data_IF_897326249352
#
_entry.id   IF_897326249352
#
_cell.length_a   1.000
_cell.length_b   1.000
_cell.length_c   1.000
_cell.angle_alpha   90.00
_cell.angle_beta   90.00
_cell.angle_gamma   90.00
#
_symmetry.space_group_name_H-M   'P 1'
#
loop_
_entity.id
_entity.type
_entity.pdbx_description
1 polymer ?
#
# COMPACT_ATOMS: atom_id res chain seq x y z
N UNK A 1 25.52 -26.20 -15.54
CA UNK A 1 24.83 -25.36 -15.56
C UNK A 1 25.01 -24.17 -15.65
N UNK A 2 24.48 -23.46 -16.89
CA UNK A 2 24.77 -21.90 -17.24
C UNK A 2 23.88 -21.24 -15.95
N UNK A 3 24.42 -21.21 -14.72
CA UNK A 3 23.77 -19.85 -14.20
C UNK A 3 22.79 -19.01 -14.59
N UNK A 4 21.80 -18.86 -14.37
CA UNK A 4 21.30 -17.33 -14.67
C UNK A 4 22.26 -16.12 -13.62
N UNK A 5 22.80 -14.92 -14.63
CA UNK A 5 23.58 -14.22 -13.90
C UNK A 5 22.87 -12.86 -14.04
N UNK A 6 21.78 -12.62 -13.12
CA UNK A 6 20.99 -11.53 -12.86
C UNK A 6 21.87 -10.05 -12.66
N UNK A 7 22.51 -9.42 -14.11
CA UNK A 7 22.96 -8.46 -14.23
C UNK A 7 21.68 -7.01 -13.47
N UNK A 8 21.82 -6.90 -11.86
CA UNK A 8 21.31 -5.89 -11.50
C UNK A 8 21.74 -4.51 -11.91
N UNK A 9 21.26 -3.61 -12.46
CA UNK A 9 21.68 -2.22 -12.45
C UNK A 9 22.36 -1.45 -11.26
N UNK A 10 23.48 -0.92 -10.77
CA UNK A 10 23.43 -0.54 -9.68
C UNK A 10 22.65 0.72 -9.86
N UNK A 11 22.30 1.14 -8.88
CA UNK A 11 21.25 2.45 -8.80
C UNK A 11 22.12 3.53 -8.23
N UNK A 12 22.99 4.18 -8.98
CA UNK A 12 23.69 5.38 -8.74
C UNK A 12 22.60 6.72 -9.16
N UNK A 13 22.03 7.53 -8.83
CA UNK A 13 21.01 8.82 -8.68
C UNK A 13 21.96 9.79 -8.27
N UNK A 14 22.24 11.23 -9.56
CA UNK A 14 22.41 11.94 -9.34
C UNK A 14 21.09 12.94 -9.65
N UNK A 15 20.65 13.70 -9.12
CA UNK A 15 19.59 14.80 -9.54
C UNK A 15 20.34 15.83 -10.25
N UNK A 16 19.76 15.69 -11.47
CA UNK A 16 20.86 16.39 -12.40
C UNK A 16 20.06 17.06 -13.50
N UNK A 17 18.62 17.78 -13.39
CA UNK A 17 17.45 18.44 -14.30
C UNK A 17 17.71 19.75 -13.48
N UNK A 18 17.19 20.52 -14.47
CA UNK A 18 17.04 22.06 -13.66
C UNK A 18 15.88 22.30 -13.24
N UNK A 19 15.32 23.19 -12.04
CA UNK A 19 13.89 23.50 -11.20
C UNK A 19 13.14 24.09 -12.44
N UNK A 20 13.57 24.93 -13.18
CA UNK A 20 12.62 25.91 -14.40
C UNK A 20 11.68 25.65 -15.46
N UNK A 21 12.02 24.13 -15.52
CA UNK A 21 11.16 23.55 -17.00
C UNK A 21 10.39 22.61 -16.49
N UNK A 22 9.54 23.14 -15.25
CA UNK A 22 8.49 22.19 -14.69
C UNK A 22 7.35 21.70 -15.69
N UNK A 23 6.58 22.68 -16.60
CA UNK A 23 5.73 21.81 -17.80
C UNK A 23 6.76 21.36 -18.72
N UNK A 24 7.59 21.41 -18.76
CA UNK A 24 8.23 19.95 -19.94
C UNK A 24 8.64 18.68 -18.81
N UNK A 25 8.47 18.94 -17.99
CA UNK A 25 8.65 17.68 -16.64
C UNK A 25 7.25 16.89 -16.89
N UNK A 26 6.15 17.96 -16.74
CA UNK A 26 4.51 17.29 -16.90
C UNK A 26 4.54 16.38 -18.17
N UNK A 27 5.18 16.99 -19.53
CA UNK A 27 4.94 16.44 -20.59
C UNK A 27 5.74 15.05 -20.43
N UNK A 28 6.79 15.00 -20.26
CA UNK A 28 7.81 14.02 -20.06
C UNK A 28 7.09 12.90 -19.48
N UNK A 29 6.81 13.13 -18.10
CA UNK A 29 6.45 12.28 -17.23
C UNK A 29 5.30 11.46 -17.54
N UNK A 30 4.42 12.58 -18.25
CA UNK A 30 3.10 11.39 -19.21
C UNK A 30 3.40 10.84 -20.07
N UNK A 31 3.92 11.66 -21.43
CA UNK A 31 4.93 10.92 -22.16
C UNK A 31 5.00 9.41 -21.46
N UNK A 32 6.58 9.14 -21.09
CA UNK A 32 7.22 8.05 -20.31
C UNK A 32 6.16 7.16 -19.10
N UNK A 33 5.04 7.41 -18.85
CA UNK A 33 3.82 7.04 -18.16
C UNK A 33 3.06 6.35 -19.23
N UNK A 34 2.75 7.01 -20.56
CA UNK A 34 2.25 6.11 -21.39
C UNK A 34 3.15 4.94 -22.18
N UNK A 35 4.04 5.32 -22.28
CA UNK A 35 5.24 4.81 -22.78
C UNK A 35 4.77 3.18 -21.76
N UNK A 36 4.53 3.73 -20.71
CA UNK A 36 5.03 2.28 -19.67
C UNK A 36 3.86 1.18 -19.81
N UNK A 37 2.80 1.80 -19.79
CA UNK A 37 1.80 1.64 -20.13
C UNK A 37 1.40 0.88 -21.69
N UNK A 38 1.82 1.18 -22.41
CA UNK A 38 2.20 0.89 -23.40
C UNK A 38 2.59 -0.93 -23.99
N UNK A 39 3.85 -0.35 -23.45
CA UNK A 39 4.75 -1.74 -23.58
C UNK A 39 3.84 -2.84 -23.07
N UNK A 40 2.99 -3.08 -21.57
CA UNK A 40 2.69 -4.20 -21.11
C UNK A 40 1.45 -4.25 -21.56
N UNK A 41 1.05 -3.55 -22.84
CA UNK A 41 -0.46 -3.97 -23.49
C UNK A 41 -0.08 -4.42 -24.96
N UNK A 42 1.21 -4.79 -25.06
CA UNK A 42 1.85 -5.42 -26.18
C UNK A 42 0.91 -6.99 -26.64
N UNK A 43 0.16 -7.46 -27.07
CA UNK A 43 -0.32 -8.63 -27.37
C UNK A 43 -0.91 -9.19 -26.95
N UNK A 44 -1.93 -7.98 -25.67
CA UNK A 44 -3.00 -8.08 -24.53
C UNK A 44 -4.47 -7.77 -25.18
N UNK A 45 -5.21 -8.17 -25.25
CA UNK A 45 -6.12 -7.71 -25.52
C UNK A 45 -7.74 -7.48 -24.33
N UNK A 46 -7.57 -8.29 -23.26
CA UNK A 46 -8.78 -8.57 -22.36
C UNK A 46 -7.72 -7.96 -20.90
N UNK A 47 -7.85 -6.16 -21.36
CA UNK A 47 -7.70 -5.36 -19.94
C UNK A 47 -8.45 -5.20 -18.48
N UNK A 48 -7.55 -5.72 -17.61
CA UNK A 48 -7.89 -5.58 -16.24
C UNK A 48 -7.29 -4.27 -15.56
N UNK A 49 -8.29 -3.56 -14.58
CA UNK A 49 -7.40 -2.68 -13.84
C UNK A 49 -7.65 -3.07 -12.21
N UNK A 50 -6.73 -3.00 -10.90
CA UNK A 50 -7.38 -2.36 -9.82
C UNK A 50 -7.49 -1.29 -9.30
N UNK A 51 -8.81 -0.30 -9.38
CA UNK A 51 -9.43 0.55 -9.42
C UNK A 51 -9.44 1.42 -7.84
N UNK A 52 -9.44 2.30 -7.18
CA UNK A 52 -9.56 2.64 -5.89
C UNK A 52 -9.86 4.68 -6.32
N UNK A 53 -10.37 4.94 -5.43
CA UNK A 53 -10.54 6.65 -5.23
C UNK A 53 -9.29 7.66 -5.13
N UNK A 54 -7.95 7.00 -4.96
CA UNK A 54 -6.86 7.52 -5.33
C UNK A 54 -6.40 7.87 -6.23
N UNK A 55 -5.39 8.44 -6.93
CA UNK A 55 -4.61 9.37 -8.05
C UNK A 55 -4.17 8.09 -8.75
N UNK A 56 -2.87 6.98 -7.65
CA UNK A 56 -1.94 5.84 -8.77
C UNK A 56 -2.78 5.25 -9.44
N UNK A 57 -3.90 4.62 -9.14
CA UNK A 57 -5.13 3.75 -10.33
C UNK A 57 -5.38 4.26 -11.23
N UNK A 58 -6.39 5.41 -10.75
CA UNK A 58 -7.03 5.81 -11.76
C UNK A 58 -6.05 6.91 -13.02
N UNK A 59 -5.11 7.36 -13.05
CA UNK A 59 -4.25 7.57 -13.94
C UNK A 59 -3.87 6.27 -14.87
N UNK A 60 -2.96 5.59 -13.92
CA UNK A 60 -3.36 4.21 -14.54
C UNK A 60 -4.21 3.43 -15.98
N UNK A 61 -5.03 3.40 -15.49
CA UNK A 61 -6.43 3.16 -15.66
C UNK A 61 -6.88 4.11 -17.04
N UNK A 62 -7.02 5.72 -16.68
CA UNK A 62 -7.14 6.00 -17.76
C UNK A 62 -6.02 6.07 -18.95
N UNK A 63 -4.73 6.50 -18.55
CA UNK A 63 -3.94 6.08 -19.64
C UNK A 63 -3.47 5.00 -20.38
N UNK A 64 -4.17 3.51 -19.48
CA UNK A 64 -4.49 2.44 -20.46
C UNK A 64 -5.58 2.18 -21.18
N UNK A 65 -7.40 3.23 -20.49
CA UNK A 65 -8.35 3.78 -22.16
C UNK A 65 -8.20 3.82 -22.96
N UNK A 66 -6.63 4.48 -23.05
CA UNK A 66 -6.44 5.61 -24.38
C UNK A 66 -5.64 4.63 -25.36
N UNK A 67 -5.50 3.26 -24.75
CA UNK A 67 -4.95 2.42 -25.64
C UNK A 67 -6.02 1.26 -25.75
N UNK A 68 -7.12 0.99 -25.78
CA UNK A 68 -7.72 -0.17 -25.38
C UNK A 68 -9.21 -0.01 -25.87
N UNK A 69 -9.98 -0.57 -26.02
CA UNK A 69 -11.37 0.01 -26.55
C UNK A 69 -12.70 -0.53 -25.20
N UNK A 70 -11.91 -0.86 -24.25
CA UNK A 70 -12.45 -1.58 -22.94
C UNK A 70 -11.36 -1.98 -21.42
N UNK A 71 -11.76 -1.24 -20.73
CA UNK A 71 -10.93 -1.82 -19.53
C UNK A 71 -11.84 -2.06 -18.40
N UNK A 72 -12.01 -3.33 -17.86
CA UNK A 72 -12.84 -4.19 -16.80
C UNK A 72 -11.92 -3.38 -15.56
N UNK A 73 -12.32 -2.72 -14.57
CA UNK A 73 -11.96 -2.74 -13.28
C UNK A 73 -12.63 -2.86 -12.11
N UNK A 74 -11.73 -3.35 -11.38
CA UNK A 74 -12.17 -3.50 -9.96
C UNK A 74 -11.46 -2.89 -8.59
N UNK A 75 -12.88 -2.39 -7.91
CA UNK A 75 -12.34 -1.61 -6.90
C UNK A 75 -13.08 -2.56 -5.31
N UNK A 76 -12.19 -2.99 -4.71
CA UNK A 76 -11.75 -3.72 -3.34
C UNK A 76 -12.95 -3.11 -2.00
N UNK A 77 -13.82 -3.31 -1.83
CA UNK A 77 -15.05 -2.94 -0.40
C UNK A 77 -15.75 -3.92 0.05
N UNK A 78 -16.24 -3.24 1.35
CA UNK A 78 -17.29 -4.49 2.16
C UNK A 78 -18.63 -4.20 1.27
N UNK A 79 -19.05 -2.68 0.76
CA UNK A 79 -20.19 -2.69 -0.32
C UNK A 79 -20.41 -1.24 -0.99
N UNK A 80 -21.05 -1.58 -1.70
CA UNK A 80 -21.57 -0.30 -2.86
C UNK A 80 -21.61 1.27 -2.24
N UNK A 81 -21.63 1.51 -0.65
CA UNK A 81 -21.67 2.72 -0.59
C UNK A 81 -20.09 3.70 0.37
N UNK A 82 -19.38 2.45 0.26
CA UNK A 82 -18.20 2.98 0.86
C UNK A 82 -17.53 3.83 -0.24
N UNK A 83 -17.09 4.90 0.74
CA UNK A 83 -16.17 5.38 0.06
C UNK A 83 -15.11 5.05 -1.25
N UNK A 84 -14.56 4.79 -1.12
CA UNK A 84 -13.70 3.86 -2.32
C UNK A 84 -14.39 3.88 -3.53
N UNK A 85 -15.69 2.88 -3.42
CA UNK A 85 -16.25 2.45 -4.18
C UNK A 85 -16.89 3.35 -4.95
N UNK A 86 -17.36 4.29 -4.46
CA UNK A 86 -18.33 5.14 -4.64
C UNK A 86 -17.29 6.17 -5.50
N UNK A 87 -16.02 6.79 -5.16
CA UNK A 87 -15.94 7.36 -5.82
C UNK A 87 -15.06 6.85 -7.13
N UNK A 88 -14.38 5.29 -6.82
CA UNK A 88 -13.78 4.78 -8.37
C UNK A 88 -15.01 4.51 -8.97
N UNK A 89 -16.09 4.46 -8.78
CA UNK A 89 -17.50 3.83 -9.91
C UNK A 89 -17.73 5.40 -10.37
N UNK A 90 -17.26 6.43 -9.83
CA UNK A 90 -17.28 7.95 -10.44
C UNK A 90 -15.93 8.08 -11.54
N UNK A 91 -14.85 7.68 -11.14
CA UNK A 91 -13.78 7.44 -11.92
C UNK A 91 -13.86 7.16 -13.26
N UNK A 92 -14.42 5.32 -13.02
CA UNK A 92 -14.97 5.15 -13.85
C UNK A 92 -15.90 5.58 -15.17
N UNK A 93 -16.45 5.93 -14.46
CA UNK A 93 -18.07 7.02 -15.56
C UNK A 93 -17.38 7.70 -15.88
N UNK A 94 -16.55 8.50 -15.73
CA UNK A 94 -15.33 9.70 -16.54
C UNK A 94 -14.72 9.33 -17.51
N UNK A 95 -14.53 7.84 -17.11
CA UNK A 95 -13.18 7.15 -18.67
C UNK A 95 -13.73 6.54 -19.57
N UNK A 96 -13.82 6.51 -20.52
CA UNK A 96 -14.49 5.88 -21.60
C UNK A 96 -13.98 4.33 -21.95
N UNK A 97 -14.79 3.67 -22.19
CA UNK A 97 -14.89 1.88 -22.30
C UNK A 97 -14.39 1.42 -20.96
N UNK A 98 -14.92 2.17 -19.57
CA UNK A 98 -14.11 2.02 -18.76
C UNK A 98 -15.40 1.24 -17.80
N UNK A 99 -15.68 -0.08 -17.03
CA UNK A 99 -16.50 -0.72 -16.41
C UNK A 99 -15.92 -0.86 -14.84
N UNK A 100 -16.64 -0.68 -13.66
CA UNK A 100 -16.21 -0.91 -12.36
C UNK A 100 -17.30 -1.63 -11.68
N UNK A 101 -16.47 -2.84 -10.83
CA UNK A 101 -16.80 -3.89 -10.57
C UNK A 101 -16.55 -3.77 -8.77
N UNK A 102 -17.50 -4.41 -7.71
CA UNK A 102 -17.13 -3.89 -6.48
C UNK A 102 -16.45 -5.38 -6.29
N UNK A 103 -15.24 -5.42 -5.99
CA UNK A 103 -14.68 -6.67 -5.52
C UNK A 103 -15.02 -6.97 -4.11
N UNK A 104 -16.24 -7.69 -3.43
CA UNK A 104 -16.21 -7.59 -2.17
C UNK A 104 -15.86 -8.27 -1.58
N UNK A 105 -15.61 -7.46 -0.25
CA UNK A 105 -13.95 -8.17 0.47
C UNK A 105 -14.91 -8.45 1.78
N UNK A 106 -14.54 -9.93 2.37
CA UNK A 106 -15.31 -10.52 3.39
C UNK A 106 -14.54 -11.60 4.03
N UNK A 107 -14.73 -11.44 5.36
CA UNK A 107 -14.21 -11.97 6.64
C UNK A 107 -13.52 -13.63 5.79
N UNK A 108 -14.99 -14.31 5.23
CA UNK A 108 -14.69 -15.69 4.12
C UNK A 108 -13.18 -15.65 3.42
N UNK A 109 -13.20 -15.03 2.83
CA UNK A 109 -12.23 -14.79 1.74
C UNK A 109 -10.76 -15.27 2.37
N UNK A 110 -10.97 -14.11 3.56
CA UNK A 110 -9.59 -14.71 4.32
C UNK A 110 -9.32 -16.11 5.11
N UNK A 111 -10.11 -16.56 5.47
CA UNK A 111 -10.58 -17.93 6.37
C UNK A 111 -10.49 -18.83 4.63
N UNK A 112 -10.55 -18.48 3.85
CA UNK A 112 -10.68 -19.43 2.52
C UNK A 112 -9.28 -19.61 1.97
N UNK A 113 -8.55 -18.41 1.87
CA UNK A 113 -7.61 -18.31 1.25
C UNK A 113 -5.99 -18.09 1.93
N UNK A 114 -6.42 -17.71 3.11
CA UNK A 114 -5.35 -17.72 3.83
C UNK A 114 -4.06 -18.76 3.78
N UNK A 115 -4.41 -20.18 3.96
CA UNK A 115 -3.34 -21.41 3.76
C UNK A 115 -2.66 -21.19 1.98
N UNK A 116 -3.54 -20.68 1.39
CA UNK A 116 -2.73 -20.55 -0.54
C UNK A 116 -2.65 -19.59 -0.19
N UNK A 117 -2.67 -18.08 0.59
CA UNK A 117 -1.37 -17.28 0.58
C UNK A 117 -0.27 -17.26 1.28
N UNK A 118 0.16 -18.26 2.77
CA UNK A 118 1.06 -18.35 3.20
C UNK A 118 2.00 -19.55 2.41
N UNK A 119 1.20 -20.57 1.71
CA UNK A 119 2.14 -21.32 0.81
C UNK A 119 2.54 -20.39 -0.59
N UNK A 120 2.04 -19.88 -1.19
CA UNK A 120 2.43 -18.79 -2.42
C UNK A 120 3.48 -18.26 -2.00
N UNK A 121 3.32 -17.95 -1.12
CA UNK A 121 4.72 -16.37 -0.44
C UNK A 121 5.84 -17.50 0.48
N UNK A 122 6.19 -18.36 0.45
CA UNK A 122 6.68 -19.24 2.06
C UNK A 122 6.84 -18.96 3.32
N UNK A 123 5.22 -18.25 3.42
CA UNK A 123 5.36 -17.64 4.86
C UNK A 123 6.00 -16.33 4.80
N UNK A 124 6.31 -15.59 4.01
CA UNK A 124 7.21 -13.80 3.83
C UNK A 124 5.96 -13.10 4.04
N UNK A 125 4.91 -13.46 4.06
CA UNK A 125 4.02 -12.16 4.02
C UNK A 125 3.27 -12.28 5.59
N UNK A 126 2.74 -10.88 5.81
CA UNK A 126 1.49 -11.18 7.01
C UNK A 126 0.27 -11.77 6.25
N UNK A 127 -0.51 -12.80 6.66
CA UNK A 127 -1.16 -13.52 6.11
C UNK A 127 -2.57 -12.56 5.80
N UNK A 128 -3.33 -12.20 7.37
CA UNK A 128 -4.24 -11.02 7.80
C UNK A 128 -4.84 -10.29 6.81
N UNK A 129 -3.64 -8.88 6.82
CA UNK A 129 -4.15 -7.96 6.04
C UNK A 129 -3.40 -7.35 4.70
N UNK A 130 -3.61 -8.75 3.74
CA UNK A 130 -2.68 -9.06 2.78
C UNK A 130 -3.42 -8.69 1.57
N UNK A 131 -3.34 -8.06 0.38
CA UNK A 131 -4.70 -7.50 -0.41
C UNK A 131 -4.06 -9.17 -1.39
N UNK A 132 -3.30 -10.07 -1.49
CA UNK A 132 -3.45 -11.74 -1.87
C UNK A 132 -4.59 -12.02 -1.39
N UNK A 133 -4.94 -12.47 0.00
CA UNK A 133 -6.33 -12.50 0.73
C UNK A 133 -7.77 -12.66 -0.18
N UNK A 134 -7.67 -11.19 -0.60
CA UNK A 134 -8.89 -10.46 -1.33
C UNK A 134 -8.72 -10.86 -2.65
N UNK A 135 -7.95 -10.87 -3.13
CA UNK A 135 -7.70 -11.73 -4.98
C UNK A 135 -8.48 -12.52 -5.52
N UNK A 136 -8.73 -13.16 -4.58
CA UNK A 136 -9.53 -14.47 -4.42
C UNK A 136 -11.19 -13.79 -4.78
N UNK A 137 -11.37 -12.49 -3.82
CA UNK A 137 -12.72 -12.12 -4.49
C UNK A 137 -12.91 -11.73 -6.19
N UNK A 138 -11.49 -11.52 -6.89
CA UNK A 138 -11.96 -11.34 -8.12
C UNK A 138 -11.32 -12.25 -9.09
N UNK A 139 -10.04 -13.28 -8.47
CA UNK A 139 -10.01 -14.43 -9.30
C UNK A 139 -10.99 -14.89 -10.40
N UNK A 140 -11.99 -15.05 -10.34
CA UNK A 140 -12.63 -15.96 -11.29
C UNK A 140 -13.31 -14.80 -12.08
N UNK A 141 -13.39 -14.03 -11.96
CA UNK A 141 -12.96 -12.61 -13.00
C UNK A 141 -11.85 -12.30 -13.80
N UNK A 142 -11.00 -12.42 -13.46
CA UNK A 142 -9.36 -12.27 -13.85
C UNK A 142 -9.25 -13.77 -14.90
N UNK A 143 -9.79 -14.60 -14.80
CA UNK A 143 -9.26 -15.98 -15.52
C UNK A 143 -9.33 -15.50 -16.73
N UNK A 144 -10.21 -14.71 -17.43
CA UNK A 144 -10.78 -14.52 -18.66
C UNK A 144 -10.31 -12.81 -19.10
N UNK A 145 -9.09 -12.26 -18.09
CA UNK A 145 -8.44 -11.15 -18.61
C UNK A 145 -6.84 -11.89 -19.26
N UNK A 146 -6.42 -11.13 -19.56
CA UNK A 146 -4.73 -11.56 -20.25
C UNK A 146 -3.73 -10.69 -19.52
N UNK A 147 -4.37 -9.35 -18.85
CA UNK A 147 -3.45 -8.63 -17.75
C UNK A 147 -4.32 -7.99 -17.11
N UNK A 148 -3.57 -7.79 -15.63
CA UNK A 148 -4.10 -6.92 -14.21
C UNK A 148 -3.44 -5.64 -14.20
N UNK A 149 -3.71 -4.37 -13.99
CA UNK A 149 -2.81 -3.06 -14.09
C UNK A 149 -3.21 -2.81 -12.64
N UNK A 150 -2.00 -1.89 -12.10
CA UNK A 150 -2.13 -1.23 -10.70
C UNK A 150 -1.38 -0.02 -11.01
N UNK A 151 -2.15 0.64 -9.83
CA UNK A 151 -1.42 1.89 -9.80
C UNK A 151 -0.52 2.23 -8.59
N UNK A 152 0.02 0.70 -7.89
CA UNK A 152 0.74 0.60 -6.60
C UNK A 152 2.17 1.48 -6.70
N UNK A 153 2.46 2.26 -5.67
CA UNK A 153 3.37 3.07 -5.28
C UNK A 153 3.70 3.97 -6.32
N UNK A 154 2.43 4.38 -7.02
CA UNK A 154 2.52 6.14 -7.77
C UNK A 154 2.73 7.30 -6.67
N UNK A 155 2.50 6.99 -5.76
CA UNK A 155 2.09 8.20 -4.42
C UNK A 155 3.60 8.44 -3.96
N UNK A 156 4.18 7.93 -3.83
CA UNK A 156 5.79 7.76 -3.83
C UNK A 156 6.70 8.69 -4.83
N UNK A 157 7.09 7.70 -5.69
CA UNK A 157 7.22 7.84 -7.60
C UNK A 157 7.11 8.65 -8.16
N UNK A 158 6.34 9.08 -8.22
CA UNK A 158 5.69 10.41 -8.59
C UNK A 158 5.08 11.66 -7.60
N UNK A 159 4.37 11.27 -6.84
CA UNK A 159 4.01 12.09 -5.89
C UNK A 159 4.95 12.43 -4.45
N UNK A 160 6.01 12.27 -4.63
CA UNK A 160 6.81 12.72 -3.45
C UNK A 160 6.51 12.75 -2.36
N UNK A 161 5.70 11.14 -1.59
CA UNK A 161 5.00 11.23 -0.25
C UNK A 161 5.96 11.98 0.76
N UNK A 162 7.38 11.01 0.56
CA UNK A 162 7.78 11.28 2.08
C UNK A 162 9.01 12.33 1.89
N UNK A 163 9.25 13.15 0.56
CA UNK A 163 9.61 13.82 0.75
C UNK A 163 9.21 15.23 1.15
N UNK A 164 10.50 16.18 2.47
CA UNK A 164 10.01 17.38 2.66
C UNK A 164 11.46 18.32 2.26
N UNK A 165 10.49 19.53 2.49
CA UNK A 165 11.82 20.33 2.44
C UNK A 165 12.75 20.85 2.94
N UNK A 166 12.53 20.37 4.48
CA UNK A 166 13.00 20.87 5.51
C UNK A 166 14.22 19.49 5.49
N UNK A 167 13.93 18.44 4.68
CA UNK A 167 15.06 17.50 4.95
C UNK A 167 16.05 17.70 3.60
N UNK A 168 16.45 18.32 2.95
CA UNK A 168 17.10 18.94 1.91
C UNK A 168 18.70 19.77 2.11
N UNK A 169 19.01 19.71 3.35
CA UNK A 169 19.89 19.84 4.05
C UNK A 169 21.04 19.06 4.31
N UNK A 170 21.94 19.09 4.90
CA UNK A 170 22.77 17.82 5.10
C UNK A 170 22.63 17.57 6.82
N UNK A 171 22.14 16.47 6.58
CA UNK A 171 21.45 15.73 7.89
C UNK A 171 22.12 14.50 7.84
N UNK A 172 22.78 15.03 9.61
CA UNK A 172 24.07 13.39 9.93
C UNK A 172 22.96 12.22 9.66
N UNK A 173 24.09 11.19 9.46
CA UNK A 173 23.49 9.85 8.48
C UNK A 173 23.16 9.47 10.25
N UNK A 174 23.39 9.57 11.47
CA UNK A 174 23.07 8.60 12.72
C UNK A 174 21.21 9.20 12.61
N UNK A 175 20.68 10.31 12.45
CA UNK A 175 19.73 11.12 12.31
C UNK A 175 19.31 10.78 11.00
N UNK A 176 19.68 10.28 10.00
CA UNK A 176 18.55 10.05 8.80
C UNK A 176 17.97 8.11 9.57
N UNK A 177 19.10 7.86 9.92
CA UNK A 177 18.96 6.11 10.49
C UNK A 177 17.87 6.75 11.62
N UNK A 178 17.65 7.28 12.96
CA UNK A 178 16.74 7.17 13.26
C UNK A 178 15.57 7.43 12.79
N UNK A 179 15.90 8.44 11.97
CA UNK A 179 14.38 8.50 11.25
C UNK A 179 13.82 7.56 10.68
N UNK A 180 14.68 6.49 10.02
CA UNK A 180 14.08 5.78 9.22
C UNK A 180 13.60 4.89 10.21
N UNK A 181 14.22 4.35 11.63
CA UNK A 181 13.59 3.82 12.34
C UNK A 181 12.12 3.94 12.65
N UNK A 182 12.14 5.31 13.06
CA UNK A 182 10.78 5.73 13.78
C UNK A 182 9.40 5.43 12.57
N UNK A 183 10.19 5.42 11.38
CA UNK A 183 9.08 5.37 9.91
C UNK A 183 8.98 3.75 9.96
N UNK A 184 9.53 3.29 9.75
CA UNK A 184 9.66 1.69 9.45
C UNK A 184 8.70 0.95 11.17
N UNK A 185 9.17 1.52 12.12
CA UNK A 185 9.20 0.79 13.48
C UNK A 185 8.01 0.71 13.92
N UNK A 186 7.63 -0.23 14.17
CA UNK A 186 6.59 -0.96 14.59
C UNK A 186 6.18 0.10 16.94
N UNK A 187 6.17 1.47 16.57
CA UNK A 187 6.41 1.93 18.19
C UNK A 187 5.04 2.01 18.91
N UNK A 188 3.87 1.54 18.34
CA UNK A 188 2.49 0.96 18.74
C UNK A 188 2.09 -0.24 19.32
N UNK A 189 3.53 -0.94 18.67
CA UNK A 189 3.68 -2.77 19.25
C UNK A 189 4.31 -2.65 20.49
N UNK A 190 5.22 -1.98 20.87
CA UNK A 190 6.52 -1.93 21.68
C UNK A 190 5.68 -1.89 23.28
N UNK A 191 4.41 -1.72 23.67
CA UNK A 191 3.80 -2.02 24.89
C UNK A 191 3.57 -3.22 25.13
N UNK A 192 3.36 -4.19 24.08
CA UNK A 192 2.73 -6.12 23.74
C UNK A 192 3.84 -6.28 23.41
N UNK A 193 5.43 -5.81 22.88
CA UNK A 193 6.49 -6.84 22.48
C UNK A 193 6.92 -7.68 23.93
N UNK A 194 6.93 -7.23 25.04
CA UNK A 194 7.05 -7.16 26.35
C UNK A 194 6.09 -8.42 26.94
N UNK A 195 5.12 -8.46 26.39
CA UNK A 195 4.23 -9.18 27.23
C UNK A 195 3.50 -10.29 26.16
N UNK A 196 3.90 -10.05 24.81
CA UNK A 196 3.13 -11.17 23.98
C UNK A 196 3.95 -11.92 23.41
N UNK A 197 5.34 -11.83 23.46
CA UNK A 197 6.67 -12.41 23.13
C UNK A 197 7.49 -12.94 24.44
N UNK A 198 8.40 -14.38 24.11
CA UNK A 198 9.04 -14.47 25.37
C UNK A 198 10.14 -13.79 25.55
N UNK A 199 11.04 -13.53 26.11
CA UNK A 199 12.12 -12.55 26.89
C UNK A 199 13.04 -12.23 26.33
N UNK A 200 13.48 -13.86 25.52
CA UNK A 200 14.60 -13.62 24.73
C UNK A 200 14.19 -13.76 23.17
N UNK A 201 13.07 -13.39 22.71
CA UNK A 201 12.82 -13.23 21.41
C UNK A 201 12.34 -11.82 21.12
N UNK A 202 11.76 -11.25 22.22
CA UNK A 202 11.57 -10.03 22.41
C UNK A 202 12.74 -9.06 22.67
N UNK A 203 13.93 -9.59 23.52
CA UNK A 203 15.43 -9.06 22.88
C UNK A 203 15.44 -8.85 21.80
N UNK A 204 15.63 -9.91 20.91
CA UNK A 204 16.39 -10.35 19.58
C UNK A 204 15.34 -9.82 18.58
N UNK A 205 14.22 -9.37 18.52
CA UNK A 205 13.48 -8.79 17.69
C UNK A 205 13.64 -7.02 17.54
N UNK A 206 14.02 -6.51 19.30
CA UNK A 206 14.40 -5.22 18.79
C UNK A 206 15.63 -5.31 18.31
N UNK A 207 16.55 -5.85 18.74
CA UNK A 207 18.49 -5.69 18.19
C UNK A 207 18.30 -5.83 16.62
N UNK A 208 17.39 -7.03 16.20
CA UNK A 208 17.50 -7.30 14.80
C UNK A 208 16.95 -6.59 13.95
N UNK A 209 15.90 -5.83 14.44
CA UNK A 209 14.61 -5.00 13.34
C UNK A 209 15.64 -3.39 13.37
N UNK A 210 16.10 -2.67 15.06
CA UNK A 210 17.18 -1.73 14.40
C UNK A 210 18.90 -2.00 13.52
N UNK A 211 19.14 -3.37 13.78
CA UNK A 211 20.44 -3.76 12.98
C UNK A 211 19.80 -3.79 11.10
N UNK A 212 19.07 -4.13 10.77
CA UNK A 212 18.53 -4.51 9.53
C UNK A 212 17.72 -3.22 9.00
N UNK A 213 17.48 -2.36 10.00
CA UNK A 213 17.49 -0.86 9.13
C UNK A 213 19.09 0.16 9.11
N UNK A 214 19.62 -0.25 10.42
CA UNK A 214 21.39 0.02 9.85
C UNK A 214 22.15 -0.23 8.91
N UNK A 215 21.64 -1.61 8.12
CA UNK A 215 22.37 -2.69 7.38
C UNK A 215 22.18 -1.85 6.36
N UNK A 216 20.37 -1.77 6.09
CA UNK A 216 19.63 -1.67 5.06
C UNK A 216 20.10 -0.20 4.18
N UNK A 217 19.57 1.29 5.07
CA UNK A 217 20.01 2.22 4.66
C UNK A 217 21.50 2.60 4.52
N UNK A 218 22.72 1.72 5.13
CA UNK A 218 24.21 1.96 4.70
C UNK A 218 24.31 1.62 3.76
N UNK A 219 23.95 0.47 3.20
CA UNK A 219 23.86 0.18 1.95
C UNK A 219 23.73 1.05 0.52
N UNK A 220 22.12 2.13 1.04
CA UNK A 220 21.88 3.21 0.01
C UNK A 220 22.56 4.40 0.39
N UNK A 221 23.34 4.47 1.34
CA UNK A 221 24.04 5.84 1.95
C UNK A 221 25.49 5.62 1.00
N UNK A 222 25.22 4.81 0.78
CA UNK A 222 27.33 4.52 0.12
C UNK A 222 26.68 4.89 -1.60
N UNK A 223 25.12 4.76 -1.54
CA UNK A 223 25.20 4.72 -2.99
C UNK A 223 24.70 5.89 -3.73
N UNK A 224 23.94 6.91 -2.55
CA UNK A 224 22.93 8.21 -2.96
C UNK A 224 23.25 8.83 -1.72
N UNK A 225 24.07 10.01 -1.68
CA UNK A 225 24.08 11.05 -0.10
C UNK A 225 23.13 12.40 -0.36
N UNK A 226 21.82 11.67 -0.54
CA UNK A 226 20.75 13.19 -0.32
C UNK A 226 19.56 12.57 0.09
N UNK A 227 19.26 12.89 1.35
CA UNK A 227 18.02 12.13 2.32
C UNK A 227 16.93 11.78 1.72
N UNK A 228 16.01 12.80 0.97
CA UNK A 228 15.29 12.62 0.13
C UNK A 228 14.90 10.95 -0.80
N UNK A 229 16.44 11.32 -1.31
CA UNK A 229 16.00 9.91 -2.11
C UNK A 229 16.56 8.75 -1.50
N UNK A 230 17.62 8.95 -0.49
CA UNK A 230 17.68 7.41 0.33
C UNK A 230 16.00 7.17 1.29
N UNK A 231 15.54 7.96 1.88
CA UNK A 231 14.32 7.86 1.67
C UNK A 231 13.27 7.26 1.05
N UNK A 232 13.12 7.13 -0.04
CA UNK A 232 12.23 6.71 -0.99
C UNK A 232 12.60 5.34 -1.20
N UNK A 233 14.11 4.85 -2.03
CA UNK A 233 14.82 4.05 -2.38
C UNK A 233 14.86 3.36 -0.76
N UNK A 234 14.92 3.59 0.25
CA UNK A 234 14.58 2.60 1.34
C UNK A 234 13.51 2.14 1.68
N UNK A 235 11.99 3.02 1.40
CA UNK A 235 10.89 2.04 1.75
C UNK A 235 10.78 1.04 0.11
N UNK A 236 11.27 1.71 -0.91
CA UNK A 236 11.32 1.39 -2.21
C UNK A 236 11.89 -0.89 -1.57
N UNK A 237 13.45 -0.47 -1.68
CA UNK A 237 14.03 -2.09 -1.64
C UNK A 237 13.75 -2.66 0.07
N UNK A 238 13.19 -1.83 0.71
CA UNK A 238 12.51 -2.87 2.09
C UNK A 238 10.86 -2.63 1.84
N UNK A 239 10.13 -2.13 2.27
CA UNK A 239 8.81 -2.37 2.44
C UNK A 239 8.08 -2.46 1.42
N UNK A 240 8.59 -2.22 0.26
CA UNK A 240 7.48 -2.44 -1.39
C UNK A 240 8.21 -3.73 -2.06
N UNK A 241 9.60 -3.76 -2.45
CA UNK A 241 10.17 -4.96 -2.90
C UNK A 241 9.91 -5.97 -1.92
N UNK A 242 10.18 -5.87 -0.59
CA UNK A 242 10.05 -7.67 0.33
C UNK A 242 8.63 -7.48 0.72
N UNK A 243 7.82 -7.01 0.54
CA UNK A 243 6.07 -6.84 1.24
C UNK A 243 5.47 -6.85 0.39
N UNK A 244 5.15 -5.70 -0.53
CA UNK A 244 4.03 -5.77 -1.03
C UNK A 244 4.36 -6.26 -2.54
N UNK A 245 5.55 -6.80 -2.96
CA UNK A 245 5.89 -7.01 -4.37
C UNK A 245 5.33 -8.69 -3.96
N UNK A 246 6.16 -9.30 -3.18
CA UNK A 246 5.90 -10.75 -2.96
C UNK A 246 4.05 -10.57 -2.71
N UNK A 247 3.67 -9.62 -2.13
CA UNK A 247 2.36 -10.31 -1.93
C UNK A 247 1.41 -9.80 -3.48
N UNK A 248 1.66 -8.84 -4.55
CA UNK A 248 0.76 -8.74 -5.73
C UNK A 248 1.90 -9.41 -6.66
N UNK A 249 3.11 -9.38 -7.20
CA UNK A 249 3.97 -9.90 -7.96
C UNK A 249 3.52 -11.36 -7.97
N UNK A 250 4.39 -11.99 -6.62
CA UNK A 250 4.39 -13.47 -6.82
C UNK A 250 3.13 -14.00 -6.58
N UNK A 251 2.45 -13.66 -5.69
CA UNK A 251 0.69 -14.46 -5.40
C UNK A 251 0.04 -13.98 -6.66
N UNK A 252 -0.21 -12.67 -6.91
CA UNK A 252 -1.04 -12.21 -8.30
C UNK A 252 -0.60 -13.22 -9.55
N UNK A 253 0.93 -13.17 -9.94
CA UNK A 253 0.99 -14.06 -11.28
C UNK A 253 0.60 -15.48 -11.01
N UNK A 254 0.50 -15.81 -10.09
CA UNK A 254 -0.36 -17.64 -9.95
C UNK A 254 -1.83 -17.60 -11.02
N UNK A 255 -2.22 -15.74 -10.30
CA UNK A 255 -3.45 -16.01 -11.09
C UNK A 255 -3.95 -15.09 -12.51
N UNK A 256 -2.70 -14.40 -12.56
CA UNK A 256 -3.31 -13.21 -13.51
C UNK A 256 -1.38 -12.75 -13.84
N UNK A 257 -1.02 -11.97 -14.92
CA UNK A 257 -0.14 -11.14 -15.17
C UNK A 257 -0.19 -10.27 -14.82
N UNK A 258 0.36 -9.38 -13.49
CA UNK A 258 0.41 -7.86 -13.02
C UNK A 258 1.04 -6.79 -13.03
N UNK A 259 1.32 -5.94 -13.59
CA UNK A 259 2.30 -5.14 -13.58
C UNK A 259 1.78 -3.66 -13.37
N UNK A 260 2.74 -2.78 -12.89
CA UNK A 260 2.51 -1.40 -12.21
C UNK A 260 3.91 -0.20 -12.90
N UNK A 261 2.86 0.52 -14.05
CA UNK A 261 3.64 1.19 -14.63
C UNK A 261 4.85 2.31 -13.98
N UNK A 262 4.95 2.73 -12.83
CA UNK A 262 5.12 3.84 -11.99
C UNK A 262 6.81 3.02 -11.74
N UNK A 263 6.89 1.52 -11.82
CA UNK A 263 8.44 0.94 -12.06
C UNK A 263 8.79 0.86 -13.65
N UNK A 264 8.12 1.12 -14.76
CA UNK A 264 8.80 0.87 -15.64
C UNK A 264 10.61 1.93 -15.82
N UNK A 265 11.54 1.47 -16.20
CA UNK A 265 12.76 1.82 -15.85
C UNK A 265 13.19 3.69 -16.58
N UNK A 266 12.50 3.39 -17.60
CA UNK A 266 12.69 4.96 -18.23
C UNK A 266 11.73 6.45 -17.45
N UNK A 267 10.66 6.31 -17.09
CA UNK A 267 9.69 6.64 -15.99
C UNK A 267 10.64 6.92 -14.83
N UNK A 268 11.04 5.65 -13.89
CA UNK A 268 11.75 5.60 -12.73
C UNK A 268 12.82 7.10 -12.71
N UNK A 269 13.72 6.70 -13.85
CA UNK A 269 15.12 7.22 -14.03
C UNK A 269 14.53 8.54 -14.35
N UNK A 270 13.94 8.87 -15.41
CA UNK A 270 13.46 10.58 -15.72
C UNK A 270 13.16 11.30 -13.91
N UNK A 271 12.16 10.40 -13.11
CA UNK A 271 11.39 11.14 -11.92
C UNK A 271 12.36 11.12 -10.81
N UNK A 272 13.86 10.08 -11.11
CA UNK A 272 14.46 10.45 -9.69
C UNK A 272 15.77 10.97 -10.58
N UNK A 273 16.03 11.64 -11.50
CA UNK A 273 16.92 12.85 -12.24
C UNK A 273 15.83 14.10 -11.95
N UNK A 274 14.76 14.53 -11.46
CA UNK A 274 14.37 15.87 -11.22
C UNK A 274 14.59 16.57 -9.84
N UNK A 275 14.81 17.38 -9.85
CA UNK A 275 14.49 18.06 -8.38
C UNK A 275 13.58 17.32 -7.33
N UNK A 276 14.06 16.77 -6.19
CA UNK A 276 12.57 16.72 -5.43
C UNK A 276 11.37 17.39 -5.27
N UNK A 277 11.39 18.82 -5.18
CA UNK A 277 10.77 20.03 -5.40
C UNK A 277 9.33 19.52 -6.44
N UNK A 278 9.68 19.03 -7.56
CA UNK A 278 9.10 19.09 -8.61
C UNK A 278 7.78 18.05 -8.36
N UNK A 279 8.26 16.60 -7.58
CA UNK A 279 7.28 15.86 -7.12
C UNK A 279 6.35 16.16 -6.09
N UNK A 280 7.47 16.50 -4.76
CA UNK A 280 6.87 17.09 -3.27
C UNK A 280 5.43 17.65 -3.48
N UNK A 281 4.38 16.95 -2.78
CA UNK A 281 3.05 16.73 -2.27
C UNK A 281 2.16 16.94 -3.44
N UNK A 282 2.80 16.23 -3.76
CA UNK A 282 2.41 15.86 -5.54
C UNK A 282 2.31 16.99 -6.61
N UNK A 283 2.74 17.59 -6.41
CA UNK A 283 2.88 18.89 -7.52
C UNK A 283 2.72 18.20 -8.93
N UNK A 284 3.50 17.80 -9.83
CA UNK A 284 3.96 16.78 -10.58
C UNK A 284 2.71 16.53 -10.91
N UNK A 285 2.38 15.22 -10.16
CA UNK A 285 1.14 14.39 -10.22
C UNK A 285 0.20 15.20 -10.58
N UNK A 286 -0.32 15.97 -9.83
CA UNK A 286 -1.55 17.05 -9.89
C UNK A 286 -1.87 17.66 -11.20
N UNK A 287 -0.81 18.26 -11.55
CA UNK A 287 -0.40 19.03 -13.28
C UNK A 287 -0.31 18.02 -14.17
N UNK A 288 -0.14 16.86 -14.39
CA UNK A 288 -0.25 15.81 -15.22
C UNK A 288 -2.13 15.86 -15.28
N UNK A 289 -3.06 15.28 -14.24
CA UNK A 289 -4.23 15.70 -14.39
C UNK A 289 -4.83 16.38 -14.86
N UNK A 290 -4.41 17.47 -14.52
CA UNK A 290 -5.45 18.86 -14.96
C UNK A 290 -5.15 19.33 -16.42
N UNK A 291 -3.82 18.85 -16.69
CA UNK A 291 -3.64 19.08 -18.24
C UNK A 291 -4.03 17.88 -18.89
N UNK A 292 -4.22 16.36 -18.93
CA UNK A 292 -4.64 15.56 -19.75
C UNK A 292 -5.90 14.48 -19.58
N UNK A 293 -6.00 15.38 -18.37
CA UNK A 293 -7.19 14.00 -17.28
C UNK A 293 -8.22 15.17 -16.89
N UNK A 294 -8.45 16.14 -17.62
CA UNK A 294 -9.27 17.09 -16.83
C UNK A 294 -10.20 17.05 -16.03
N UNK A 295 -11.23 16.36 -16.42
CA UNK A 295 -12.23 15.34 -16.29
C UNK A 295 -12.23 14.61 -15.14
N UNK A 296 -10.90 13.94 -15.03
CA UNK A 296 -10.64 12.79 -13.94
C UNK A 296 -10.30 13.76 -12.49
N UNK A 297 -9.57 15.48 -13.08
CA UNK A 297 -9.15 16.27 -11.89
C UNK A 297 -10.41 16.66 -11.17
N UNK A 298 -11.65 17.00 -11.75
CA UNK A 298 -12.24 17.05 -10.94
C UNK A 298 -13.21 16.05 -9.97
N UNK A 299 -13.08 14.71 -10.25
CA UNK A 299 -13.59 13.74 -9.74
C UNK A 299 -12.95 13.56 -8.51
N UNK A 300 -13.27 13.78 -7.22
CA UNK A 300 -13.06 13.61 -5.80
C UNK A 300 -11.78 13.03 -5.79
N UNK A 301 -11.10 13.40 -4.97
CA UNK A 301 -9.42 12.51 -4.19
C UNK A 301 -10.43 12.11 -2.67
N UNK A 302 -9.75 10.65 -2.75
CA UNK A 302 -10.41 10.31 -1.39
C UNK A 302 -9.70 10.64 -0.35
N UNK A 303 -8.44 11.12 -0.59
CA UNK A 303 -7.82 11.65 0.40
C UNK A 303 -8.46 13.08 1.18
N UNK A 304 -7.87 14.08 0.64
CA UNK A 304 -8.77 15.46 0.60
C UNK A 304 -10.31 15.47 0.57
N UNK A 305 -10.86 14.76 -0.57
CA UNK A 305 -12.51 14.64 -0.07
C UNK A 305 -12.90 15.84 -0.95
N UNK A 306 -12.04 16.52 -1.90
CA UNK A 306 -12.43 17.67 -3.42
C UNK A 306 -11.82 17.30 -4.34
N UNK A 307 -11.71 18.04 -5.08
CA UNK A 307 -11.53 17.79 -7.03
C UNK A 307 -9.80 18.50 -6.42
N UNK A 308 -9.20 18.45 -7.51
CA UNK A 308 -7.37 18.39 -7.89
C UNK A 308 -7.42 19.82 -8.08
N UNK A 309 -8.42 20.33 -8.49
CA UNK A 309 -8.87 22.14 -8.61
C UNK A 309 -8.44 22.78 -6.97
N UNK A 310 -9.57 22.14 -6.55
CA UNK A 310 -9.65 22.74 -4.79
C UNK A 310 -8.72 22.78 -3.90
N UNK A 311 -8.30 23.19 -3.00
CA UNK A 311 -7.86 22.82 -1.80
C UNK A 311 -9.24 22.53 -0.61
N UNK A 312 -8.10 21.29 0.33
CA UNK A 312 -9.21 21.12 1.53
C UNK A 312 -9.19 22.29 2.40
N UNK A 313 -10.70 22.79 2.93
CA UNK A 313 -10.72 23.79 3.98
C UNK A 313 -10.02 23.01 5.35
N UNK A 314 -9.69 23.70 5.99
CA UNK A 314 -9.60 23.72 7.09
C UNK A 314 -10.59 22.77 8.16
N UNK A 315 -12.00 23.28 7.98
CA UNK A 315 -12.96 23.11 8.63
C UNK A 315 -13.34 21.26 8.20
N UNK A 316 -13.11 20.89 7.09
CA UNK A 316 -12.96 19.62 6.54
C UNK A 316 -11.87 18.82 7.81
N UNK A 317 -10.45 19.43 7.17
CA UNK A 317 -9.67 18.65 8.06
C UNK A 317 -10.07 18.50 9.57
N UNK A 318 -10.41 19.48 10.46
CA UNK A 318 -10.99 19.49 11.98
C UNK A 318 -11.77 18.07 11.95
N UNK A 319 -12.88 18.50 10.80
CA UNK A 319 -14.17 17.87 11.21
C UNK A 319 -13.83 15.74 10.79
N UNK A 320 -12.68 15.91 9.80
CA UNK A 320 -11.73 14.51 9.79
C UNK A 320 -11.65 14.13 11.10
N UNK A 321 -10.60 14.99 11.81
CA UNK A 321 -9.63 14.43 13.30
C UNK A 321 -10.96 13.95 14.32
N UNK A 322 -11.64 15.08 14.12
CA UNK A 322 -13.18 14.71 15.24
C UNK A 322 -13.91 13.33 14.99
N UNK A 323 -14.05 13.50 14.03
CA UNK A 323 -14.52 12.03 13.65
C UNK A 323 -13.71 11.09 13.62
N UNK A 324 -12.59 10.68 13.43
CA UNK A 324 -11.61 9.79 13.86
C UNK A 324 -11.69 9.62 15.36
N UNK A 325 -11.23 10.71 16.25
CA UNK A 325 -11.26 10.86 17.52
C UNK A 325 -12.82 10.18 18.16
N UNK A 326 -14.05 10.73 17.35
CA UNK A 326 -15.20 10.25 18.38
C UNK A 326 -15.52 8.63 17.97
N UNK A 327 -14.86 8.29 16.76
CA UNK A 327 -14.95 6.52 16.52
C UNK A 327 -14.22 6.07 17.40
N UNK A 328 -13.27 6.48 18.13
CA UNK A 328 -12.17 5.54 18.94
C UNK A 328 -12.64 5.85 19.76
N UNK A 329 -13.23 6.92 20.72
CA UNK A 329 -13.59 7.14 22.48
C UNK A 329 -15.07 6.35 22.22
N UNK A 330 -15.50 6.14 20.98
CA UNK A 330 -16.96 5.71 21.26
C UNK A 330 -16.99 3.72 20.96
N UNK A 331 -16.10 3.79 20.28
CA UNK A 331 -15.73 2.43 20.05
C UNK A 331 -15.15 2.26 21.72
N UNK A 332 -14.21 2.73 22.78
CA UNK A 332 -13.77 2.15 23.60
C UNK A 332 -14.36 2.45 25.01
N UNK A 333 -15.39 3.55 24.99
CA UNK A 333 -16.19 3.44 25.96
C UNK A 333 -17.13 2.48 26.39
N UNK A 334 -17.70 1.72 24.81
CA UNK A 334 -18.48 0.62 24.95
C UNK A 334 -18.35 -0.17 25.09
N UNK A 335 -16.67 -0.26 24.75
CA UNK A 335 -16.21 -1.59 24.82
C UNK A 335 -16.41 -2.60 23.51
N UNK A 336 -16.50 -2.13 22.20
CA UNK A 336 -16.02 -2.08 21.24
C UNK A 336 -18.31 -2.74 20.68
N UNK A 337 -18.86 -2.17 22.00
CA UNK A 337 -20.44 -2.78 21.24
C UNK A 337 -20.95 -1.77 20.27
N UNK A 338 -20.48 -0.86 20.34
CA UNK A 338 -20.75 0.43 19.16
C UNK A 338 -19.59 0.19 18.32
N UNK A 339 -20.09 0.22 16.61
CA UNK A 339 -18.46 0.58 16.20
C UNK A 339 -19.08 0.91 15.18
N UNK A 340 -18.83 2.50 15.53
CA UNK A 340 -19.08 3.57 14.11
C UNK A 340 -18.78 2.92 13.01
N UNK A 341 -18.94 2.73 11.88
CA UNK A 341 -18.88 2.98 10.44
C UNK A 341 -17.59 3.82 9.82
N UNK A 342 -16.41 2.94 9.43
CA UNK A 342 -15.76 4.13 8.76
C UNK A 342 -15.79 3.54 8.11
N UNK A 343 -16.24 4.58 6.91
CA UNK A 343 -16.51 4.43 5.11
C UNK A 343 -15.58 4.42 4.24
N UNK A 344 -13.99 4.93 4.64
CA UNK A 344 -12.83 4.82 4.10
C UNK A 344 -12.08 3.44 4.30
N UNK A 345 -12.58 2.56 4.89
CA UNK A 345 -11.64 0.93 5.40
C UNK A 345 -12.70 0.10 4.03
N UNK A 346 -11.65 -0.64 3.25
CA UNK A 346 -12.26 -1.66 2.46
C UNK A 346 -12.25 -3.12 2.85
N UNK A 347 -11.50 -3.03 3.98
CA UNK A 347 -11.71 -4.07 5.02
C UNK A 347 -11.62 -4.10 6.09
N UNK A 348 -12.72 -3.75 7.03
CA UNK A 348 -12.51 -3.69 8.57
C UNK A 348 -12.35 -4.71 9.21
N UNK A 349 -11.51 -5.79 9.27
CA UNK A 349 -10.70 -6.68 9.94
C UNK A 349 -11.26 -6.80 11.33
N UNK A 350 -10.61 -5.57 11.78
CA UNK A 350 -11.24 -5.48 13.68
C UNK A 350 -12.47 -5.48 14.05
N UNK A 351 -13.68 -4.70 12.83
CA UNK A 351 -15.04 -5.16 13.26
C UNK A 351 -15.51 -6.76 12.72
N UNK A 352 -14.66 -7.04 11.78
CA UNK A 352 -14.76 -8.81 11.45
C UNK A 352 -14.77 -9.59 12.64
N UNK A 353 -13.87 -9.53 13.05
CA UNK A 353 -13.04 -10.21 14.42
C UNK A 353 -14.26 -10.06 15.60
N UNK A 354 -14.67 -8.88 15.90
CA UNK A 354 -15.92 -8.21 16.67
C UNK A 354 -16.76 -9.15 16.49
N UNK A 355 -17.62 -8.87 15.08
CA UNK A 355 -18.95 -9.29 14.89
C UNK A 355 -19.29 -10.69 14.60
N UNK A 356 -18.08 -11.31 13.45
CA UNK A 356 -18.57 -12.36 13.32
C UNK A 356 -17.43 -13.70 13.75
N UNK A 357 -18.52 -14.65 14.64
CA UNK A 357 -18.22 -15.82 15.34
C UNK A 357 -17.28 -16.90 15.08
N UNK A 358 -17.14 -17.39 13.36
CA UNK A 358 -16.51 -17.56 12.51
C UNK A 358 -15.02 -17.37 12.51
N UNK A 359 -14.85 -15.93 11.93
CA UNK A 359 -13.45 -15.31 11.98
C UNK A 359 -13.14 -15.44 13.06
N UNK A 360 -13.67 -14.64 14.27
CA UNK A 360 -13.18 -14.55 15.54
C UNK A 360 -12.53 -15.86 16.21
N UNK A 361 -13.07 -17.06 15.81
CA UNK A 361 -12.62 -18.85 15.93
C UNK A 361 -11.75 -19.19 15.50
N UNK A 362 -11.87 -18.98 14.21
CA UNK A 362 -10.63 -19.07 13.39
C UNK A 362 -9.30 -18.53 13.95
N UNK A 363 -9.22 -17.18 13.85
CA UNK A 363 -7.87 -16.42 14.24
C UNK A 363 -7.50 -16.54 15.39
N UNK A 364 -8.54 -16.79 16.48
CA UNK A 364 -8.02 -17.51 18.21
C UNK A 364 -7.65 -18.92 18.21
N UNK A 365 -8.18 -19.61 17.24
CA UNK A 365 -7.69 -21.10 17.28
C UNK A 365 -6.14 -21.14 16.99
N UNK A 366 -6.21 -20.35 15.78
CA UNK A 366 -4.27 -20.36 15.10
C UNK A 366 -3.45 -19.83 16.03
N UNK A 367 -4.13 -19.11 16.64
CA UNK A 367 -2.93 -18.32 17.52
C UNK A 367 -2.66 -18.88 18.94
N UNK A 368 -4.06 -19.68 19.33
CA UNK A 368 -3.81 -20.57 20.85
C UNK A 368 -3.41 -21.92 20.47
N UNK A 369 -3.09 -22.46 19.11
CA UNK A 369 -2.77 -23.76 18.71
C UNK A 369 -1.84 -24.29 19.65
N UNK A 370 -1.72 -25.41 20.47
CA UNK A 370 -0.51 -25.96 20.60
C UNK A 370 0.91 -25.80 20.12
N UNK A 371 0.51 -26.15 18.71
CA UNK A 371 1.54 -26.14 17.72
C UNK A 371 2.42 -24.35 17.67
N UNK A 372 1.43 -23.54 18.16
CA UNK A 372 1.91 -22.10 17.85
C UNK A 372 2.54 -21.77 19.32
N UNK A 373 1.82 -22.39 20.60
CA UNK A 373 2.60 -22.18 22.36
C UNK A 373 3.95 -22.70 21.81
N UNK A 374 3.80 -24.16 21.15
CA UNK A 374 4.97 -24.71 21.39
C UNK A 374 6.13 -24.72 21.02
N UNK A 375 6.71 -23.51 20.14
CA UNK A 375 7.41 -23.05 19.40
C UNK A 375 8.31 -21.74 20.31
N UNK A 376 7.64 -22.00 21.38
CA UNK A 376 8.65 -20.75 22.50
C UNK A 376 8.63 -18.95 21.85
N UNK A 377 7.82 -18.89 21.06
CA UNK A 377 7.80 -17.33 20.44
C UNK A 377 7.35 -16.60 21.35
N UNK A 378 6.17 -16.89 21.87
CA UNK A 378 4.56 -16.67 22.18
C UNK A 378 4.72 -16.64 23.48
N UNK A 379 3.94 -15.77 24.23
CA UNK A 379 3.52 -15.74 25.40
C UNK A 379 2.14 -15.77 25.89
N UNK A 380 1.50 -17.34 25.72
CA UNK A 380 0.13 -17.78 25.62
C UNK A 380 -0.65 -16.49 26.14
N UNK A 381 -0.55 -16.16 27.74
CA UNK A 381 -0.97 -15.05 28.39
C UNK A 381 -0.96 -13.74 27.74
N UNK A 382 -0.38 -13.24 26.90
CA UNK A 382 0.08 -12.17 26.19
C UNK A 382 -1.28 -12.12 24.92
N UNK A 383 -1.02 -13.02 24.43
CA UNK A 383 -1.89 -13.76 22.96
C UNK A 383 -3.63 -13.61 23.79
N UNK A 384 -3.98 -14.44 25.05
CA UNK A 384 -5.20 -13.89 25.72
C UNK A 384 -5.96 -12.60 25.80
N UNK A 385 -4.47 -11.96 26.27
CA UNK A 385 -4.72 -10.22 26.78
C UNK A 385 -4.91 -9.60 25.36
N UNK A 386 -4.21 -10.16 24.22
CA UNK A 386 -4.23 -9.11 23.01
C UNK A 386 -5.63 -9.18 22.47
N UNK A 387 -6.07 -10.96 22.25
CA UNK A 387 -7.37 -11.56 22.02
C UNK A 387 -8.58 -10.82 22.71
N UNK A 388 -8.15 -10.95 23.86
CA UNK A 388 -9.47 -9.80 24.73
C UNK A 388 -9.45 -8.70 24.76
N UNK A 389 -8.57 -7.72 24.54
CA UNK A 389 -8.58 -6.46 24.08
C UNK A 389 -8.86 -6.23 22.56
N UNK A 390 -8.91 -6.75 21.77
CA UNK A 390 -9.70 -6.77 20.62
C UNK A 390 -10.79 -7.02 20.72
N UNK A 391 -11.43 -8.44 21.72
CA UNK A 391 -13.10 -8.40 21.59
C UNK A 391 -13.53 -7.13 22.16
N UNK A 392 -12.73 -6.36 22.90
CA UNK A 392 -13.21 -4.94 24.01
C UNK A 392 -13.45 -3.55 23.15
N UNK A 393 -13.02 -3.81 21.74
CA UNK A 393 -12.71 -2.54 21.22
C UNK A 393 -11.30 -2.15 20.91
N UNK A 394 -10.54 -2.46 21.15
CA UNK A 394 -8.52 -2.22 20.40
C UNK A 394 -8.78 -3.04 18.99
N UNK A 395 -7.89 -2.13 18.27
CA UNK A 395 -7.92 -2.52 16.80
C UNK A 395 -6.31 -2.72 16.43
N UNK A 396 -6.42 -4.55 16.57
CA UNK A 396 -5.03 -5.03 16.62
C UNK A 396 -4.69 -5.87 15.99
N UNK A 397 -5.93 -6.17 14.55
CA UNK A 397 -5.74 -7.23 13.32
C UNK A 397 -4.61 -6.86 12.65
N UNK A 398 -3.76 -5.76 12.88
CA UNK A 398 -2.39 -5.40 11.78
C UNK A 398 -1.50 -6.17 12.29
N UNK A 399 -1.68 -6.81 14.06
CA UNK A 399 -0.13 -6.80 14.70
C UNK A 399 -1.04 -8.49 14.37
N UNK A 400 -1.97 -8.99 14.48
CA UNK A 400 -2.29 -10.46 14.29
C UNK A 400 -1.65 -11.03 12.99
N UNK A 401 -2.01 -10.45 12.16
CA UNK A 401 -1.31 -10.78 10.74
C UNK A 401 0.32 -10.61 10.54
N UNK A 402 0.88 -10.13 11.42
CA UNK A 402 1.90 -10.27 11.84
C UNK A 402 2.35 -11.47 12.41
N UNK A 403 1.97 -11.98 13.41
CA UNK A 403 2.34 -12.94 14.38
C UNK A 403 1.73 -14.46 13.86
N UNK A 404 1.49 -14.25 12.57
CA UNK A 404 1.18 -15.73 11.70
C UNK A 404 2.44 -15.89 11.45
N UNK A 405 3.58 -16.91 11.89
CA UNK A 405 4.54 -17.85 11.72
C UNK A 405 4.15 -19.38 10.55
#
# INVERSE_FOLDING_TARGET
>A
GSGFKLESREFSYKPILPLDNFDGYVDTAYSLLDQAVQRRLKGRKKIAACLSGGLDSRIVTAVTANHVPRVDTYTFGTNKKGKEYVIAKEVARTIQGCNNSLAKTMPEHIMKYLNWAVWASDGSLSGLSSVSVFLGAIAKSLINHDLLLGGFFGDVIVGGSFTKKEEFGDIPLDKRIEKMKFRVGAKHLRPFVKTLFSEEFGQNLDFYAARSVEEEFGKISDSVNFFPFQQDLFIYLTRCRRGYNVNRGLIGHLLIEEYYPFFDNDLFDFLYSLPPEIRMNHKLYIEIYKRYFPALAEVQWLKTGVSLYDNESNFSKKKKILMHNIRWYVKRGTLGRVNLADKNQYAPENEWYRKNKRFRCFTTDILLDDRTIERGYFCEDGIRTMLHKMRTGWDYMSLVGRLHV
#
